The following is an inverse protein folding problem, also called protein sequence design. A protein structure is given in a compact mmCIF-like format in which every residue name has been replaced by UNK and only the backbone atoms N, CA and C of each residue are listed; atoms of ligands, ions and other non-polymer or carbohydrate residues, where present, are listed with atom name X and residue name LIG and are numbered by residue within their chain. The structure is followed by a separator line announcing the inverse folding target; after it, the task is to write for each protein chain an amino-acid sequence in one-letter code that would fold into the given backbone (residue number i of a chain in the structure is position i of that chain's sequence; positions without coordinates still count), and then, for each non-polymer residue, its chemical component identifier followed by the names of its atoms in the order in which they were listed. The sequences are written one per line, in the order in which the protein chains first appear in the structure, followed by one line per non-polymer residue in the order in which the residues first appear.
data_IF_164044646445
#
_entry.id   IF_164044646445
#
_cell.length_a   1.000
_cell.length_b   1.000
_cell.length_c   1.000
_cell.angle_alpha   90.00
_cell.angle_beta   90.00
_cell.angle_gamma   90.00
#
_symmetry.space_group_name_H-M   'P 1'
#
loop_
_entity.id
_entity.type
_entity.pdbx_description
1 polymer ?
#
# COMPACT_ATOMS: atom_id res chain seq x y z
N UNK A 1 22.40 -55.79 41.29
CA UNK A 1 21.50 -55.10 40.12
C UNK A 1 21.26 -53.71 39.83
N UNK A 2 21.06 -52.83 40.61
CA UNK A 2 20.58 -51.37 40.00
C UNK A 2 21.30 -50.08 40.18
N UNK A 3 22.60 -50.58 40.35
CA UNK A 3 23.59 -49.27 39.84
C UNK A 3 23.53 -48.88 38.39
N UNK A 4 23.74 -49.82 37.16
CA UNK A 4 23.47 -49.80 35.62
C UNK A 4 22.37 -49.09 34.71
N UNK A 5 21.24 -48.91 36.06
CA UNK A 5 19.95 -48.05 35.29
C UNK A 5 19.53 -46.72 35.65
N UNK A 6 20.31 -46.49 36.08
CA UNK A 6 21.04 -44.46 36.61
C UNK A 6 21.68 -44.06 35.58
N UNK A 7 22.59 -44.66 34.91
CA UNK A 7 23.20 -44.49 34.03
C UNK A 7 22.79 -44.07 32.49
N UNK A 8 21.77 -45.30 32.30
CA UNK A 8 20.87 -45.23 30.67
C UNK A 8 19.80 -44.24 30.87
N UNK A 9 18.66 -43.43 32.32
CA UNK A 9 18.37 -42.46 31.79
C UNK A 9 19.17 -40.74 31.99
N UNK A 10 20.24 -40.51 32.66
CA UNK A 10 20.86 -39.52 32.45
C UNK A 10 21.68 -38.95 30.89
N UNK A 11 22.20 -40.34 29.94
CA UNK A 11 22.41 -40.03 29.08
C UNK A 11 21.36 -39.87 27.88
N UNK A 12 20.38 -40.64 28.02
CA UNK A 12 18.69 -40.24 27.29
C UNK A 12 18.22 -38.50 28.12
N UNK A 13 18.31 -38.17 29.18
CA UNK A 13 17.92 -36.86 29.55
C UNK A 13 19.37 -36.01 28.40
N UNK A 14 20.50 -36.44 28.26
CA UNK A 14 20.98 -35.32 27.48
C UNK A 14 21.38 -35.58 26.36
N UNK A 15 21.17 -36.41 25.65
CA UNK A 15 20.74 -37.33 24.05
C UNK A 15 19.30 -36.31 23.69
N UNK A 16 18.64 -35.96 24.89
CA UNK A 16 17.15 -35.71 24.97
C UNK A 16 16.85 -34.31 24.52
N UNK A 17 17.96 -33.68 25.35
CA UNK A 17 17.99 -32.05 25.91
C UNK A 17 19.01 -31.70 24.77
N UNK A 18 20.07 -32.63 23.82
CA UNK A 18 21.00 -32.14 22.39
C UNK A 18 19.79 -32.23 21.35
N UNK A 19 18.98 -33.48 21.26
CA UNK A 19 18.21 -33.30 19.94
C UNK A 19 16.90 -32.39 20.19
N UNK A 20 16.77 -32.04 21.27
CA UNK A 20 15.78 -30.49 21.15
C UNK A 20 16.67 -29.56 20.69
N UNK A 21 17.44 -29.37 21.66
CA UNK A 21 18.89 -28.00 20.93
C UNK A 21 19.07 -28.00 19.97
N UNK A 22 18.75 -29.18 19.01
CA UNK A 22 19.27 -29.30 17.55
C UNK A 22 17.58 -29.19 16.48
N UNK A 23 16.46 -29.34 16.98
CA UNK A 23 15.29 -29.27 16.55
C UNK A 23 14.77 -27.42 16.38
N UNK A 24 15.34 -26.70 17.70
CA UNK A 24 14.91 -25.59 17.86
C UNK A 24 16.09 -24.92 16.77
N UNK A 25 17.11 -25.35 16.95
CA UNK A 25 18.24 -24.89 16.01
C UNK A 25 17.83 -24.56 14.37
N UNK A 26 17.45 -25.75 14.18
CA UNK A 26 16.98 -25.82 12.65
C UNK A 26 15.74 -25.29 12.27
N UNK A 27 14.68 -25.17 12.98
CA UNK A 27 13.45 -24.55 13.21
C UNK A 27 13.91 -22.84 13.00
N UNK A 28 14.84 -22.60 13.16
CA UNK A 28 15.78 -20.69 13.23
C UNK A 28 16.18 -20.53 11.92
N UNK A 29 16.95 -21.88 11.55
CA UNK A 29 17.76 -21.41 10.22
C UNK A 29 16.32 -21.80 9.11
N UNK A 30 15.60 -22.57 9.11
CA UNK A 30 14.54 -22.75 8.30
C UNK A 30 14.01 -21.46 8.23
N UNK A 31 13.48 -20.77 9.12
CA UNK A 31 12.70 -19.84 9.16
C UNK A 31 13.40 -18.55 8.64
N UNK A 32 14.54 -18.37 9.09
CA UNK A 32 15.66 -17.57 8.03
C UNK A 32 15.46 -17.74 6.70
N UNK A 33 15.84 -18.89 6.39
CA UNK A 33 15.75 -19.13 4.83
C UNK A 33 14.30 -18.72 4.19
N UNK A 34 13.66 -18.98 4.84
CA UNK A 34 12.21 -18.75 4.51
C UNK A 34 12.00 -17.71 4.51
N UNK A 35 12.33 -16.32 5.43
CA UNK A 35 12.60 -15.11 5.39
C UNK A 35 12.81 -14.33 4.45
N UNK A 36 14.43 -15.24 4.03
CA UNK A 36 15.15 -14.64 3.00
C UNK A 36 14.33 -15.15 1.27
N UNK A 37 14.66 -16.20 1.58
CA UNK A 37 13.33 -16.33 -0.20
C UNK A 37 11.99 -15.92 0.19
N UNK A 38 11.17 -15.20 1.13
CA UNK A 38 10.38 -13.94 0.97
C UNK A 38 10.38 -13.08 0.56
N UNK A 39 12.08 -12.49 0.67
CA UNK A 39 12.16 -11.40 0.34
C UNK A 39 12.97 -11.34 -1.33
N UNK A 40 13.27 -12.11 -1.62
CA UNK A 40 14.11 -12.52 -2.74
C UNK A 40 12.85 -12.82 -4.12
N UNK A 41 11.67 -13.51 -3.76
CA UNK A 41 10.55 -13.78 -4.31
C UNK A 41 9.90 -13.01 -5.00
N UNK A 42 9.79 -11.82 -4.38
CA UNK A 42 8.70 -10.39 -4.68
C UNK A 42 9.47 -9.77 -5.26
N UNK A 43 10.34 -10.08 -6.25
CA UNK A 43 10.92 -9.31 -7.42
C UNK A 43 10.93 -10.01 -8.69
N UNK A 44 10.65 -10.91 -9.34
CA UNK A 44 11.01 -11.87 -10.71
C UNK A 44 9.76 -12.35 -11.41
N UNK A 45 8.41 -11.91 -10.60
CA UNK A 45 7.25 -12.13 -11.66
C UNK A 45 6.30 -10.73 -11.55
N UNK A 46 6.47 -9.54 -11.08
CA UNK A 46 5.88 -8.68 -11.16
C UNK A 46 5.78 -7.81 -13.08
N UNK A 47 6.76 -7.68 -13.19
CA UNK A 47 7.24 -7.09 -14.70
C UNK A 47 6.62 -7.69 -15.69
N UNK A 48 6.54 -8.47 -15.97
CA UNK A 48 5.67 -9.32 -17.33
C UNK A 48 4.37 -9.07 -17.42
N UNK A 49 3.30 -9.34 -16.81
CA UNK A 49 2.18 -9.59 -16.56
C UNK A 49 1.74 -7.72 -16.05
N UNK A 50 2.64 -7.31 -15.83
CA UNK A 50 1.97 -6.02 -15.48
C UNK A 50 2.28 -5.14 -16.90
N UNK A 51 3.06 -5.17 -17.92
CA UNK A 51 3.10 -4.41 -18.91
C UNK A 51 1.81 -4.70 -19.77
N UNK A 52 1.53 -6.15 -19.90
CA UNK A 52 0.34 -6.56 -20.81
C UNK A 52 -1.15 -6.01 -19.88
N UNK A 53 -1.45 -6.65 -18.82
CA UNK A 53 -2.46 -6.43 -18.32
C UNK A 53 -2.85 -4.74 -18.11
N UNK A 54 -1.50 -3.88 -17.44
CA UNK A 54 -1.61 -2.15 -17.76
C UNK A 54 -2.01 -1.90 -19.36
N UNK A 55 -1.55 -2.62 -19.55
CA UNK A 55 -2.18 -2.54 -21.61
C UNK A 55 -3.69 -2.51 -22.37
N UNK A 56 -4.25 -3.56 -21.18
CA UNK A 56 -5.39 -4.22 -21.92
C UNK A 56 -6.71 -3.70 -20.52
N UNK A 57 -6.60 -2.88 -19.91
CA UNK A 57 -7.16 -2.17 -19.23
C UNK A 57 -7.43 -0.88 -19.05
N UNK A 58 -7.03 -0.27 -20.13
CA UNK A 58 -6.57 1.04 -21.10
C UNK A 58 -7.88 1.03 -22.00
N UNK A 59 -9.01 0.50 -21.19
CA UNK A 59 -10.34 1.36 -21.19
C UNK A 59 -11.28 1.44 -20.05
N UNK A 60 -10.74 1.22 -18.81
CA UNK A 60 -11.08 2.33 -17.93
C UNK A 60 -11.03 3.42 -18.32
N UNK A 61 -11.89 4.39 -18.47
CA UNK A 61 -11.64 5.97 -18.33
C UNK A 61 -10.53 6.48 -17.31
N UNK A 62 -9.46 6.69 -18.44
CA UNK A 62 -8.39 7.38 -17.69
C UNK A 62 -8.93 8.72 -17.55
N UNK A 63 -8.54 9.36 -16.53
CA UNK A 63 -8.84 10.90 -16.27
C UNK A 63 -7.92 11.70 -16.50
N UNK A 64 -8.08 12.29 -17.73
CA UNK A 64 -7.14 13.26 -18.52
C UNK A 64 -7.12 14.62 -17.80
N UNK A 65 -6.11 15.54 -18.57
CA UNK A 65 -6.50 16.64 -17.81
C UNK A 65 -7.66 17.35 -18.41
N UNK A 66 -8.04 16.94 -19.59
CA UNK A 66 -9.69 17.91 -19.67
C UNK A 66 -10.43 17.21 -18.56
N UNK A 67 -10.63 16.53 -17.77
CA UNK A 67 -11.67 16.52 -17.42
C UNK A 67 -11.07 17.13 -15.65
N UNK A 68 -10.11 17.04 -15.53
CA UNK A 68 -9.62 17.71 -14.35
C UNK A 68 -9.78 19.36 -14.47
N UNK A 69 -9.57 20.18 -15.61
CA UNK A 69 -10.13 21.08 -16.02
C UNK A 69 -11.85 21.56 -15.69
N UNK A 70 -12.52 20.11 -16.08
CA UNK A 70 -14.05 20.07 -15.97
C UNK A 70 -14.52 20.57 -14.55
N UNK A 71 -13.54 19.54 -13.87
CA UNK A 71 -13.89 19.47 -12.39
C UNK A 71 -13.72 20.70 -11.52
N UNK A 72 -12.42 21.32 -12.14
CA UNK A 72 -11.81 22.07 -11.42
C UNK A 72 -12.89 23.41 -11.57
N UNK A 73 -13.62 23.55 -12.76
CA UNK A 73 -14.45 24.17 -13.11
C UNK A 73 -16.05 23.94 -12.34
N UNK A 74 -16.00 22.80 -12.53
CA UNK A 74 -17.41 22.79 -11.53
C UNK A 74 -17.40 22.88 -9.97
N UNK A 75 -16.20 22.69 -9.30
CA UNK A 75 -15.77 22.75 -7.99
C UNK A 75 -16.30 24.34 -7.79
N UNK A 76 -15.92 25.41 -8.97
CA UNK A 76 -15.84 26.61 -9.08
C UNK A 76 -16.80 27.06 -9.03
N UNK A 77 -18.14 26.80 -9.17
CA UNK A 77 -20.03 26.86 -9.53
C UNK A 77 -20.33 26.32 -8.25
N UNK A 78 -19.94 25.85 -7.46
CA UNK A 78 -20.26 25.05 -6.06
C UNK A 78 -20.61 26.30 -5.45
N UNK A 79 -22.13 26.76 -4.94
CA UNK A 79 -22.50 28.12 -4.19
C UNK A 79 -21.94 27.29 -2.44
N UNK A 80 -20.99 27.99 -2.27
CA UNK A 80 -20.22 27.56 -0.84
C UNK A 80 -20.67 28.91 0.00
N UNK A 81 -21.90 29.21 0.11
CA UNK A 81 -22.76 29.99 0.88
C UNK A 81 -23.19 29.28 2.18
N UNK A 82 -23.48 27.90 1.43
CA UNK A 82 -24.33 27.30 2.18
C UNK A 82 -23.95 25.44 2.83
N UNK A 83 -22.42 25.86 2.72
CA UNK A 83 -21.28 25.39 3.70
C UNK A 83 -20.17 25.92 4.52
N UNK A 84 -19.99 25.02 5.54
CA UNK A 84 -18.58 25.38 6.30
C UNK A 84 -17.99 26.27 6.16
N UNK A 85 -17.32 26.98 6.77
CA UNK A 85 -16.20 27.63 6.38
C UNK A 85 -14.94 26.62 6.17
N UNK A 86 -14.64 25.59 7.26
CA UNK A 86 -13.62 24.38 6.92
C UNK A 86 -14.05 23.68 6.17
N UNK A 87 -14.87 23.33 5.54
CA UNK A 87 -15.23 22.30 4.17
C UNK A 87 -15.05 23.27 3.01
N UNK A 88 -15.19 24.17 3.15
CA UNK A 88 -15.19 25.33 2.16
C UNK A 88 -13.65 26.02 1.65
N UNK A 89 -13.03 25.75 2.65
CA UNK A 89 -11.13 26.18 2.86
C UNK A 89 -10.55 24.82 2.29
N UNK A 90 -10.79 23.73 2.41
CA UNK A 90 -10.29 22.82 2.02
C UNK A 90 -11.28 22.61 0.65
N UNK A 91 -11.79 22.98 0.23
CA UNK A 91 -12.33 23.03 -1.55
C UNK A 91 -11.16 23.73 -2.22
N UNK A 92 -11.14 25.39 -1.59
CA UNK A 92 -10.40 26.08 -2.19
C UNK A 92 -9.30 25.93 -2.40
N UNK A 93 -8.17 25.04 -1.41
CA UNK A 93 -6.85 24.97 -1.54
C UNK A 93 -6.95 23.32 -2.48
N UNK A 94 -7.83 22.06 -2.09
CA UNK A 94 -7.80 21.45 -3.17
C UNK A 94 -7.89 21.92 -4.88
N UNK A 95 -8.76 23.26 -4.99
CA UNK A 95 -8.76 23.36 -6.53
C UNK A 95 -8.25 24.24 -6.79
N UNK A 96 -7.08 25.06 -5.98
CA UNK A 96 -5.64 25.84 -6.29
C UNK A 96 -4.54 24.68 -6.60
N UNK A 97 -4.38 23.67 -5.63
CA UNK A 97 -3.51 22.71 -6.04
C UNK A 97 -3.46 21.91 -7.30
N UNK A 98 -4.88 21.96 -7.96
CA UNK A 98 -5.68 21.43 -9.08
C UNK A 98 -4.84 21.86 -10.15
N UNK A 99 -5.39 23.56 -10.06
CA UNK A 99 -5.02 24.62 -11.12
C UNK A 99 -3.22 24.77 -11.23
N UNK A 100 -3.02 24.42 -10.11
CA UNK A 100 -1.06 24.80 -10.24
C UNK A 100 -0.23 23.52 -10.95
N UNK A 101 -1.44 22.06 -10.68
CA UNK A 101 -0.87 20.89 -11.74
C UNK A 101 -0.98 20.34 -12.56
N UNK A 102 -1.91 21.42 -12.97
CA UNK A 102 -2.42 21.63 -14.81
C UNK A 102 -1.42 22.45 -15.66
N UNK A 103 -0.64 23.63 -14.62
CA UNK A 103 0.09 24.12 -15.44
C UNK A 103 1.60 23.78 -15.40
N UNK A 104 1.85 22.84 -14.37
CA UNK A 104 3.20 22.18 -14.11
C UNK A 104 3.61 21.23 -15.57
N UNK A 105 3.20 20.73 -16.07
CA UNK A 105 3.22 19.98 -17.82
C UNK A 105 3.07 18.52 -16.27
N UNK A 106 1.53 18.12 -15.90
CA UNK A 106 1.30 16.86 -14.83
C UNK A 106 2.04 15.54 -15.65
N UNK A 107 2.18 14.85 -15.38
CA UNK A 107 2.32 12.95 -15.50
C UNK A 107 0.84 12.66 -15.11
N UNK A 108 0.38 11.84 -15.78
CA UNK A 108 -0.88 11.10 -15.98
C UNK A 108 -1.10 10.54 -14.08
N UNK A 109 -0.26 10.15 -13.10
CA UNK A 109 -0.51 9.89 -11.58
C UNK A 109 -0.83 11.68 -10.90
N UNK A 110 -0.15 12.74 -11.41
CA UNK A 110 -0.38 13.45 -10.99
C UNK A 110 -1.72 14.41 -11.41
N UNK A 111 -2.13 14.04 -12.79
CA UNK A 111 -3.67 14.19 -13.23
C UNK A 111 -4.78 12.85 -12.43
N UNK A 112 -4.29 11.76 -12.02
CA UNK A 112 -5.16 11.29 -11.52
C UNK A 112 -5.46 11.56 -10.05
N UNK A 113 -4.01 12.00 -9.12
CA UNK A 113 -4.44 12.14 -7.78
C UNK A 113 -4.78 13.70 -7.62
N UNK A 114 -4.77 14.47 -8.71
CA UNK A 114 -4.80 16.13 -8.00
C UNK A 114 -6.68 16.01 -8.61
N UNK A 115 -7.44 14.68 -9.39
CA UNK A 115 -8.44 14.85 -10.05
C UNK A 115 -9.34 14.18 -8.73
N UNK A 116 -8.72 12.83 -7.99
CA UNK A 116 -8.87 12.43 -6.83
C UNK A 116 -9.13 13.22 -5.07
N UNK A 117 -8.40 14.16 -5.10
CA UNK A 117 -8.07 15.39 -3.96
C UNK A 117 -9.03 16.44 -4.21
N UNK A 118 -9.93 16.70 -5.18
CA UNK A 118 -10.68 17.75 -5.60
C UNK A 118 -11.77 16.88 -5.49
N UNK A 119 -12.12 15.69 -6.06
CA UNK A 119 -13.74 14.62 -5.52
C UNK A 119 -13.33 14.21 -4.49
N UNK A 120 -12.84 14.81 -2.82
CA UNK A 120 -12.62 14.19 -1.96
C UNK A 120 -12.97 15.30 -1.25
N UNK A 121 -12.72 16.49 -2.29
CA UNK A 121 -12.80 17.94 -1.17
C UNK A 121 -14.09 18.36 -1.39
N UNK A 122 -14.83 17.92 -2.49
CA UNK A 122 -16.49 18.55 -3.29
C UNK A 122 -17.16 17.13 -2.25
N UNK A 123 -16.54 16.00 -2.19
CA UNK A 123 -17.85 14.62 -1.14
C UNK A 123 -17.57 15.51 0.16
N UNK A 124 -16.55 15.74 0.89
CA UNK A 124 -16.40 16.08 2.06
C UNK A 124 -17.12 17.64 2.08
N UNK A 125 -17.92 18.40 1.55
CA UNK A 125 -18.23 19.64 2.05
C UNK A 125 -19.30 19.23 3.30
N UNK A 126 -19.30 20.07 3.63
CA UNK A 126 -20.48 19.84 4.97
C UNK A 126 -21.44 21.23 5.12
N UNK A 127 -22.47 21.07 5.04
CA UNK A 127 -23.36 22.03 5.51
C UNK A 127 -23.61 22.73 6.53
N UNK A 128 -23.80 24.45 6.48
CA UNK A 128 -24.06 24.97 7.87
C UNK A 128 -25.34 24.12 8.79
#
# INVERSE_FOLDING_TARGET
MKHKRRYRRYRNKKKKAYILAALILCVVIAAVAVFAISRMAGKEQISKNQTEVKALVINAEKVDESKLKDLIESAGKINQSVYTDETVNTLNQAKEEAEETIQGKPNQEEVEDSYLNLVNAIQSLQKK
#
